data_IF_110441960789
#
_entry.id   IF_110441960789
#
_cell.length_a   1.000
_cell.length_b   1.000
_cell.length_c   1.000
_cell.angle_alpha   90.00
_cell.angle_beta   90.00
_cell.angle_gamma   90.00
#
_symmetry.space_group_name_H-M   'P 1'
#
loop_
_entity.id
_entity.type
_entity.pdbx_description
1 polymer ?
#
# COMPACT_ATOMS: atom_id res chain seq x y z
N UNK A 1 -19.32 -63.11 41.56
CA UNK A 1 -18.04 -63.00 40.79
C UNK A 1 -18.27 -63.87 39.75
N UNK A 2 -17.17 -63.84 38.70
CA UNK A 2 -16.77 -62.37 38.08
C UNK A 2 -18.01 -61.03 37.53
N UNK A 3 -17.78 -60.32 37.02
CA UNK A 3 -16.42 -59.51 36.44
C UNK A 3 -17.00 -58.23 35.84
N UNK A 4 -16.68 -57.15 36.13
CA UNK A 4 -17.33 -55.77 35.49
C UNK A 4 -16.05 -55.64 34.00
N UNK A 5 -17.14 -55.46 32.96
CA UNK A 5 -16.67 -54.83 31.60
C UNK A 5 -16.29 -53.50 32.13
N UNK A 6 -15.03 -52.90 32.10
CA UNK A 6 -14.25 -51.42 31.93
C UNK A 6 -14.65 -50.75 30.70
N UNK A 7 -15.56 -50.09 30.48
CA UNK A 7 -16.38 -49.44 29.00
C UNK A 7 -15.20 -48.46 29.25
N UNK A 8 -14.36 -48.79 27.77
CA UNK A 8 -13.48 -47.83 26.95
C UNK A 8 -14.12 -46.55 26.24
N UNK A 9 -14.43 -45.47 27.53
CA UNK A 9 -14.88 -44.05 26.40
C UNK A 9 -14.08 -43.30 25.87
N UNK A 10 -14.05 -44.39 24.46
CA UNK A 10 -13.40 -43.73 22.97
C UNK A 10 -14.62 -42.71 22.32
N UNK A 11 -13.87 -41.60 21.70
CA UNK A 11 -14.98 -40.65 20.44
C UNK A 11 -15.60 -40.01 20.98
N UNK A 12 -15.70 -38.54 21.85
CA UNK A 12 -16.09 -37.36 21.13
C UNK A 12 -15.18 -36.54 19.88
N UNK A 13 -15.07 -36.81 18.89
CA UNK A 13 -14.57 -36.52 18.21
C UNK A 13 -15.22 -35.30 17.74
N UNK A 14 -14.47 -33.86 17.92
CA UNK A 14 -14.88 -32.64 17.81
C UNK A 14 -15.05 -31.71 16.78
N UNK A 15 -15.84 -32.85 15.60
CA UNK A 15 -16.34 -32.53 14.82
C UNK A 15 -15.74 -31.38 13.27
N UNK A 16 -14.87 -32.29 12.60
CA UNK A 16 -14.16 -31.76 11.25
C UNK A 16 -15.45 -31.14 10.03
N UNK A 17 -16.51 -30.34 11.26
CA UNK A 17 -17.49 -29.41 10.41
C UNK A 17 -16.54 -28.00 9.78
N UNK A 18 -16.33 -27.62 8.63
CA UNK A 18 -15.76 -26.83 8.38
C UNK A 18 -16.96 -25.67 8.87
N UNK A 19 -16.40 -24.81 9.76
CA UNK A 19 -17.40 -23.77 10.02
C UNK A 19 -17.05 -22.42 9.04
N UNK A 20 -18.73 -22.40 8.28
CA UNK A 20 -18.26 -20.94 6.97
C UNK A 20 -17.72 -19.74 8.25
N UNK A 21 -18.00 -19.78 9.09
CA UNK A 21 -17.30 -18.47 9.97
C UNK A 21 -15.87 -18.58 9.78
N UNK A 22 -14.88 -20.06 10.66
CA UNK A 22 -13.73 -19.99 10.22
C UNK A 22 -13.10 -19.87 8.54
N UNK A 23 -13.91 -20.46 7.94
CA UNK A 23 -13.53 -20.08 6.13
C UNK A 23 -13.30 -18.58 6.33
N UNK A 24 -14.68 -17.82 6.36
CA UNK A 24 -14.46 -16.35 5.92
C UNK A 24 -13.35 -16.06 6.60
N UNK A 25 -13.06 -16.10 8.14
CA UNK A 25 -12.25 -15.70 9.22
C UNK A 25 -10.36 -16.08 8.37
N UNK A 26 -10.53 -17.18 7.89
CA UNK A 26 -9.15 -17.62 7.21
C UNK A 26 -8.37 -16.75 6.01
N UNK A 27 -9.99 -16.23 5.21
CA UNK A 27 -10.15 -15.43 4.30
C UNK A 27 -9.48 -14.14 4.14
N UNK A 28 -10.13 -13.92 5.07
CA UNK A 28 -9.75 -12.15 5.75
C UNK A 28 -8.46 -12.12 6.18
N UNK A 29 -7.70 -13.49 6.88
CA UNK A 29 -6.78 -13.02 7.47
C UNK A 29 -5.39 -13.05 6.13
N UNK A 30 -5.74 -13.94 4.94
CA UNK A 30 -5.11 -13.93 4.12
C UNK A 30 -5.15 -12.50 3.52
N UNK A 31 -6.21 -11.63 3.38
CA UNK A 31 -6.12 -9.86 3.09
C UNK A 31 -5.30 -9.18 3.69
N UNK A 32 -5.73 -9.49 5.23
CA UNK A 32 -4.73 -8.51 5.78
C UNK A 32 -3.19 -8.76 5.83
N UNK A 33 -2.92 -10.25 5.95
CA UNK A 33 -1.02 -10.53 5.89
C UNK A 33 -0.83 -9.87 4.35
N UNK A 34 -1.56 -9.92 3.17
CA UNK A 34 -1.33 -9.38 2.31
C UNK A 34 -1.33 -8.26 2.53
N UNK A 35 -1.98 -7.30 2.90
CA UNK A 35 -1.86 -5.75 3.02
C UNK A 35 -1.04 -5.35 3.63
N UNK A 36 -0.79 -5.92 4.96
CA UNK A 36 0.50 -5.86 6.01
C UNK A 36 2.00 -5.77 5.41
N UNK A 37 2.12 -6.77 4.68
CA UNK A 37 3.53 -6.93 3.21
C UNK A 37 3.41 -5.79 2.50
N UNK A 38 2.74 -5.51 1.98
CA UNK A 38 2.52 -4.49 0.71
C UNK A 38 2.57 -3.04 1.50
N UNK A 39 2.36 -2.52 3.05
CA UNK A 39 2.43 -1.33 3.33
C UNK A 39 3.92 -1.26 3.89
N UNK A 40 4.45 -2.37 4.05
CA UNK A 40 5.72 -2.67 4.68
C UNK A 40 7.17 -2.65 3.23
N UNK A 41 6.19 -3.03 2.26
CA UNK A 41 6.95 -2.79 1.07
C UNK A 41 6.80 -1.26 0.97
N UNK A 42 5.97 -0.66 0.71
CA UNK A 42 5.63 0.39 0.26
C UNK A 42 6.20 1.58 1.21
N UNK A 43 6.49 1.03 2.79
CA UNK A 43 7.49 1.98 3.73
C UNK A 43 8.66 1.66 3.13
N UNK A 44 9.49 1.17 2.87
CA UNK A 44 10.88 0.42 2.53
C UNK A 44 11.05 1.44 0.95
N UNK A 45 10.22 0.85 -0.04
CA UNK A 45 10.02 2.52 -1.36
C UNK A 45 10.31 3.81 -0.70
N UNK A 46 9.52 4.46 0.29
CA UNK A 46 9.44 5.29 0.47
C UNK A 46 10.68 5.67 1.31
N UNK A 47 11.18 5.04 2.46
CA UNK A 47 12.51 5.20 2.65
C UNK A 47 13.88 5.37 1.63
N UNK A 48 13.88 4.51 0.82
CA UNK A 48 14.33 4.57 -0.37
C UNK A 48 14.54 6.15 -1.29
N UNK A 49 13.19 6.30 -1.34
CA UNK A 49 12.91 7.89 -1.86
C UNK A 49 13.73 9.03 -1.50
N UNK A 50 13.50 9.11 0.01
CA UNK A 50 13.81 10.16 0.67
C UNK A 50 15.45 10.21 0.34
N UNK A 51 15.88 8.93 0.88
CA UNK A 51 17.51 8.70 0.85
C UNK A 51 18.09 9.59 -0.87
N UNK A 52 17.31 9.33 -1.39
CA UNK A 52 17.81 9.78 -3.14
C UNK A 52 17.42 11.18 -3.03
N UNK A 53 16.36 11.41 -2.49
CA UNK A 53 16.00 13.25 -2.52
C UNK A 53 16.78 13.96 -1.71
N UNK A 54 17.87 13.14 -0.64
CA UNK A 54 18.48 13.72 0.19
C UNK A 54 19.91 13.82 -0.67
N UNK A 55 20.40 12.74 -1.24
CA UNK A 55 21.50 12.51 -2.04
C UNK A 55 21.32 13.88 -3.02
N UNK A 56 20.37 14.16 -3.97
CA UNK A 56 20.04 15.24 -4.92
C UNK A 56 20.57 16.57 -3.75
N UNK A 57 19.89 16.69 -2.63
CA UNK A 57 20.32 18.22 -1.92
C UNK A 57 21.87 17.91 -1.70
N UNK A 58 22.20 16.86 -0.94
CA UNK A 58 23.33 16.95 -0.79
C UNK A 58 24.30 17.13 -1.79
N UNK A 59 24.26 17.08 -3.53
CA UNK A 59 24.71 17.58 -4.30
C UNK A 59 24.04 19.01 -4.95
N UNK A 60 23.42 19.88 -4.08
CA UNK A 60 23.29 20.68 -4.57
C UNK A 60 22.02 21.59 -5.36
N UNK A 61 21.08 19.91 -5.75
CA UNK A 61 19.77 20.10 -5.98
C UNK A 61 18.61 20.83 -5.50
N UNK A 62 18.03 21.33 -6.21
CA UNK A 62 16.55 22.39 -5.32
C UNK A 62 15.67 20.83 -5.23
N UNK A 63 15.58 20.34 -3.75
CA UNK A 63 14.30 19.12 -3.80
C UNK A 63 13.01 19.44 -3.77
N UNK A 64 12.30 21.09 -3.90
CA UNK A 64 11.37 21.41 -4.50
C UNK A 64 11.32 21.32 -5.77
N UNK A 65 12.26 21.52 -6.42
CA UNK A 65 12.30 22.07 -7.87
C UNK A 65 11.69 20.42 -8.26
N UNK A 66 13.14 19.87 -8.34
CA UNK A 66 12.87 18.10 -8.52
C UNK A 66 11.12 17.24 -7.89
N UNK A 67 11.00 17.86 -6.87
CA UNK A 67 9.36 17.25 -6.50
C UNK A 67 8.80 17.35 -7.67
N UNK A 68 8.37 19.07 -7.93
CA UNK A 68 7.33 19.95 -9.10
C UNK A 68 7.89 18.55 -10.00
N UNK A 69 9.34 18.47 -10.90
CA UNK A 69 9.26 18.18 -12.07
C UNK A 69 8.73 16.02 -12.00
N UNK A 70 8.89 15.38 -10.80
CA UNK A 70 8.29 13.73 -10.59
C UNK A 70 7.02 14.16 -11.06
N UNK A 71 6.38 15.30 -10.14
CA UNK A 71 4.51 15.32 -10.65
C UNK A 71 4.20 15.55 -10.97
N UNK A 72 5.35 16.52 -12.41
CA UNK A 72 4.57 16.70 -14.10
C UNK A 72 4.88 15.42 -14.57
N UNK A 73 6.09 15.12 -14.44
CA UNK A 73 5.94 13.65 -15.04
C UNK A 73 5.28 12.61 -14.96
N UNK A 74 4.37 12.09 -13.89
CA UNK A 74 3.28 11.35 -13.69
C UNK A 74 2.00 11.98 -14.52
N UNK A 75 1.29 13.30 -14.50
CA UNK A 75 0.51 13.53 -15.44
C UNK A 75 0.23 13.27 -16.88
N UNK A 76 -1.17 13.22 -17.57
CA UNK A 76 -1.06 12.75 -18.70
C UNK A 76 -0.09 14.24 -19.43
N UNK A 77 0.62 13.86 -20.73
CA UNK A 77 1.36 15.43 -21.34
C UNK A 77 0.12 16.18 -21.99
N UNK A 78 -0.97 15.83 -22.65
CA UNK A 78 -2.16 16.45 -22.82
C UNK A 78 -2.85 17.52 -21.52
N UNK A 79 -2.71 16.93 -20.97
CA UNK A 79 -3.72 17.83 -19.64
C UNK A 79 -2.63 18.48 -18.92
N UNK A 80 -0.94 18.20 -18.93
CA UNK A 80 -0.36 19.57 -18.66
C UNK A 80 -0.23 20.96 -19.54
N UNK A 81 -0.19 20.47 -21.12
CA UNK A 81 0.02 21.30 -22.21
C UNK A 81 -1.30 22.37 -21.75
N UNK A 82 -2.55 21.53 -21.36
CA UNK A 82 -3.42 22.69 -20.99
C UNK A 82 -3.61 23.13 -20.17
N UNK A 83 -2.99 22.56 -19.05
CA UNK A 83 -2.98 23.73 -17.48
C UNK A 83 -2.28 24.52 -17.94
N UNK A 84 -1.06 24.60 -18.27
CA UNK A 84 0.02 25.19 -18.82
C UNK A 84 -0.25 26.53 -19.26
N UNK A 85 -1.10 25.99 -20.53
CA UNK A 85 -1.56 27.34 -21.71
C UNK A 85 -2.82 28.40 -20.93
N UNK A 86 -3.54 27.70 -20.21
CA UNK A 86 -4.15 28.52 -18.71
C UNK A 86 -3.35 29.48 -18.29
N UNK A 87 -2.36 28.51 -17.49
CA UNK A 87 -1.58 29.16 -16.50
C UNK A 87 -0.77 30.47 -16.87
N UNK A 88 -0.50 30.90 -18.39
CA UNK A 88 0.43 31.31 -18.81
C UNK A 88 -0.76 32.70 -19.75
N UNK A 89 -1.96 32.13 -20.26
CA UNK A 89 -2.75 33.50 -20.13
C UNK A 89 -3.09 34.28 -18.77
N UNK A 90 -3.21 33.20 -17.92
CA UNK A 90 -3.52 33.97 -16.18
C UNK A 90 -2.00 34.76 -16.04
N UNK A 91 -0.96 34.62 -15.79
CA UNK A 91 0.38 34.97 -16.12
C UNK A 91 0.47 36.51 -17.05
N UNK A 92 -0.38 36.47 -18.17
CA UNK A 92 0.07 37.36 -19.15
C UNK A 92 -1.11 38.44 -18.81
N UNK A 93 -2.55 38.21 -18.44
CA UNK A 93 -3.31 38.65 -17.95
C UNK A 93 -2.84 39.57 -16.58
N UNK A 94 -2.15 39.38 -15.69
CA UNK A 94 -1.55 39.90 -14.21
C UNK A 94 -0.28 40.28 -14.70
N UNK A 95 0.27 40.81 -15.73
CA UNK A 95 1.76 41.46 -15.86
C UNK A 95 2.77 40.54 -15.42
N UNK A 96 2.67 39.15 -15.44
CA UNK A 96 3.85 38.38 -14.38
C UNK A 96 4.23 37.40 -15.03
N UNK A 97 4.40 38.32 -16.79
CA UNK A 97 5.52 37.12 -17.49
C UNK A 97 6.66 38.12 -18.03
#
# INVERSE_FOLDING_TARGET
>A
MPRPQSGRIETGDKSDMTDPYSVTADELRQFIERIEHLEAEKKDIAEQIKEVYAELKGRGYDSKAIRKLVTLRKKDPQEVQEEDAILELYKTALGMA
#
